data_IF_872581683762
#
_entry.id   IF_872581683762
#
_cell.length_a   1.000
_cell.length_b   1.000
_cell.length_c   1.000
_cell.angle_alpha   90.00
_cell.angle_beta   90.00
_cell.angle_gamma   90.00
#
_symmetry.space_group_name_H-M   'P 1'
#
loop_
_entity.id
_entity.type
_entity.pdbx_description
1 polymer ?
#
# COMPACT_ATOMS: atom_id res chain seq x y z
N UNK A 1 -6.75 -4.42 -7.05
CA UNK A 1 -5.66 -5.04 -6.75
C UNK A 1 -5.41 -6.31 -6.65
N UNK A 2 -4.11 -6.72 -7.95
CA UNK A 2 -3.77 -7.88 -8.53
C UNK A 2 -2.77 -8.57 -8.02
N UNK A 3 -1.89 -8.12 -7.37
CA UNK A 3 -0.84 -9.27 -6.73
C UNK A 3 0.37 -8.11 -5.65
N UNK A 4 0.92 -8.91 -5.00
CA UNK A 4 1.22 -8.89 -3.70
C UNK A 4 2.57 -9.34 -3.18
N UNK A 5 3.75 -8.37 -2.80
CA UNK A 5 4.82 -9.20 -2.35
C UNK A 5 4.82 -9.51 -0.97
N UNK A 6 3.78 -8.41 0.11
CA UNK A 6 3.89 -8.38 1.21
C UNK A 6 2.77 -9.65 1.67
N UNK A 7 3.20 -10.98 2.01
CA UNK A 7 2.28 -11.96 2.31
C UNK A 7 1.42 -11.53 3.72
N UNK A 8 1.93 -11.18 4.88
CA UNK A 8 0.90 -10.79 5.87
C UNK A 8 0.29 -9.65 5.49
N UNK A 9 0.70 -8.68 4.60
CA UNK A 9 -0.71 -7.95 4.27
C UNK A 9 -1.72 -7.98 3.01
N UNK A 10 -1.19 -9.27 2.48
CA UNK A 10 -2.17 -9.60 1.92
C UNK A 10 -3.36 -10.78 2.56
N UNK A 11 -2.44 -11.44 3.33
CA UNK A 11 -3.74 -11.88 4.56
C UNK A 11 -4.71 -11.40 4.85
N UNK A 12 -3.84 -10.39 6.08
CA UNK A 12 -4.61 -8.97 6.39
C UNK A 12 -5.80 -8.85 5.28
N UNK A 13 -5.59 -7.74 4.33
CA UNK A 13 -6.60 -7.96 3.08
C UNK A 13 -7.66 -8.94 3.39
N UNK A 14 -7.21 -10.22 2.90
CA UNK A 14 -7.88 -11.12 2.46
C UNK A 14 -9.46 -11.62 3.38
N UNK A 15 -8.90 -11.63 4.83
CA UNK A 15 -9.27 -12.41 6.14
C UNK A 15 -9.26 -11.47 7.20
N UNK A 16 -8.49 -10.28 7.24
CA UNK A 16 -8.62 -9.45 8.49
C UNK A 16 -7.65 -9.87 9.58
N UNK A 17 -6.88 -10.83 9.40
CA UNK A 17 -5.79 -11.32 10.33
C UNK A 17 -4.53 -10.14 10.36
N UNK A 18 -4.62 -9.88 11.63
CA UNK A 18 -3.03 -9.12 11.63
C UNK A 18 -1.82 -9.79 12.00
N UNK A 19 -1.89 -10.94 11.93
CA UNK A 19 -0.46 -12.05 12.36
C UNK A 19 0.45 -11.61 11.70
N UNK A 20 0.84 -10.85 10.32
CA UNK A 20 1.52 -10.81 9.33
C UNK A 20 1.67 -9.42 9.15
N UNK A 21 1.19 -8.17 9.77
CA UNK A 21 1.33 -6.78 10.00
C UNK A 21 1.45 -6.48 11.44
N UNK A 22 2.06 -4.97 11.51
CA UNK A 22 1.77 -4.68 12.34
C UNK A 22 0.25 -4.12 13.50
N UNK A 23 0.06 -4.82 14.23
CA UNK A 23 -1.13 -4.71 14.47
C UNK A 23 -1.43 -3.21 15.14
N UNK A 24 -1.15 -2.56 15.26
CA UNK A 24 -1.40 -0.64 15.98
C UNK A 24 -1.65 -0.36 14.47
N UNK A 25 -0.97 -0.69 13.61
CA UNK A 25 -1.30 -0.10 12.03
C UNK A 25 -2.43 -0.55 11.26
N UNK A 26 -3.42 -1.77 11.82
CA UNK A 26 -4.30 -2.27 10.93
C UNK A 26 -5.66 -1.35 10.83
N UNK A 27 -5.92 -0.42 11.27
CA UNK A 27 -6.87 0.75 11.19
C UNK A 27 -6.77 1.31 10.17
N UNK A 28 -5.33 1.89 10.17
CA UNK A 28 -4.49 2.75 8.57
C UNK A 28 -4.80 1.84 7.68
N UNK A 29 -3.70 0.49 7.59
CA UNK A 29 -3.91 -0.21 6.47
C UNK A 29 -5.24 -0.54 6.17
N UNK A 30 -6.31 -0.91 6.78
CA UNK A 30 -7.64 -1.78 6.39
C UNK A 30 -8.24 -0.49 5.19
N UNK A 31 -8.41 1.25 5.65
CA UNK A 31 -8.51 2.02 5.33
C UNK A 31 -7.54 1.96 4.15
N UNK A 32 -6.36 2.25 3.72
CA UNK A 32 -5.91 3.19 2.61
C UNK A 32 -5.64 1.42 2.07
N UNK A 33 -5.84 0.35 2.00
CA UNK A 33 -6.12 -1.01 1.47
C UNK A 33 -7.34 -1.01 0.97
N UNK A 34 -8.35 -0.17 1.43
CA UNK A 34 -10.11 -0.41 0.90
C UNK A 34 -10.03 0.68 -0.26
N UNK A 35 -8.68 1.89 -0.20
CA UNK A 35 -8.99 2.58 -1.51
C UNK A 35 -8.45 2.37 -2.31
N UNK A 36 -7.26 1.81 -1.95
CA UNK A 36 -6.24 0.80 -3.16
C UNK A 36 -7.44 0.13 -4.12
N UNK A 37 -8.22 -0.32 -3.57
CA UNK A 37 -8.57 -1.44 -4.20
C UNK A 37 -9.59 -0.88 -5.44
N UNK A 38 -9.95 0.21 -5.15
CA UNK A 38 -10.71 0.65 -5.65
C UNK A 38 -10.37 1.84 -7.28
N UNK A 39 -8.94 2.60 -6.44
CA UNK A 39 -8.10 3.41 -7.61
C UNK A 39 -7.79 2.38 -8.58
N UNK A 40 -7.72 3.47 -9.82
CA UNK A 40 -7.91 3.15 -11.15
C UNK A 40 -6.31 4.06 -11.50
N UNK A 41 -6.03 5.16 -10.70
CA UNK A 41 -5.01 5.94 -11.24
C UNK A 41 -4.08 6.65 -9.78
N UNK A 42 -3.15 7.16 -9.59
CA UNK A 42 -2.69 7.55 -8.56
C UNK A 42 -3.17 8.55 -7.90
N UNK A 43 -4.33 9.44 -8.59
CA UNK A 43 -5.12 10.60 -8.26
C UNK A 43 -6.24 9.90 -7.77
N UNK A 44 -6.55 8.67 -7.62
CA UNK A 44 -7.49 8.36 -6.93
C UNK A 44 -6.76 8.19 -4.96
N UNK A 45 -5.63 8.50 -4.61
CA UNK A 45 -5.22 7.96 -3.80
C UNK A 45 -4.15 8.67 -3.17
N UNK A 46 -4.34 10.57 -3.72
CA UNK A 46 -3.71 11.44 -3.32
C UNK A 46 -4.70 11.91 -2.39
N UNK A 47 -4.78 11.24 -1.06
CA UNK A 47 -4.99 12.06 -0.11
C UNK A 47 -4.72 12.93 1.27
N UNK A 48 -4.99 13.81 1.53
CA UNK A 48 -5.04 14.66 2.78
C UNK A 48 -3.83 13.61 3.86
N UNK A 49 -2.42 13.85 4.04
CA UNK A 49 -1.90 13.39 5.11
C UNK A 49 -1.08 12.01 5.11
N UNK A 50 -1.50 11.32 3.49
CA UNK A 50 -0.99 9.79 2.97
C UNK A 50 0.26 10.30 2.09
N UNK A 51 0.70 11.60 2.18
CA UNK A 51 1.55 11.93 1.20
C UNK A 51 2.35 11.28 -0.22
N UNK A 52 1.43 10.53 -0.89
CA UNK A 52 1.58 10.00 -1.92
C UNK A 52 2.96 10.87 -2.86
N UNK A 53 3.53 10.01 -3.23
CA UNK A 53 4.51 10.20 -4.48
C UNK A 53 5.39 9.41 -4.79
N UNK A 54 5.52 9.38 -6.34
CA UNK A 54 6.50 8.98 -7.23
C UNK A 54 7.93 7.99 -6.58
N UNK A 55 8.26 6.72 -6.77
CA UNK A 55 9.65 5.99 -6.29
C UNK A 55 10.23 6.49 -7.17
N UNK A 56 11.86 6.42 -7.15
CA UNK A 56 12.77 6.51 -8.47
C UNK A 56 13.53 5.33 -8.11
N UNK A 57 15.13 5.26 -9.66
CA UNK A 57 15.91 3.95 -9.30
C UNK A 57 15.00 2.86 -9.81
N UNK A 58 15.78 1.64 -9.07
CA UNK A 58 14.90 0.11 -8.90
C UNK A 58 13.48 0.02 -8.72
N UNK A 59 13.02 0.98 -7.97
CA UNK A 59 11.61 1.16 -7.59
C UNK A 59 10.91 2.22 -8.60
N UNK A 60 11.14 2.57 -10.01
CA UNK A 60 10.70 3.66 -10.60
C UNK A 60 9.18 3.14 -11.06
N UNK A 61 7.87 3.37 -11.46
CA UNK A 61 6.88 3.32 -11.66
C UNK A 61 6.29 2.84 -10.79
N UNK A 62 7.26 2.41 -9.30
CA UNK A 62 5.53 2.89 -7.93
C UNK A 62 5.93 3.92 -7.25
N UNK A 63 5.03 3.92 -6.52
CA UNK A 63 4.28 5.08 -5.97
C UNK A 63 4.57 4.90 -4.33
N UNK A 64 4.06 5.38 -3.76
CA UNK A 64 4.53 5.35 -1.94
C UNK A 64 3.46 6.09 -1.32
N UNK A 65 3.09 5.38 -0.01
CA UNK A 65 1.79 6.26 0.87
C UNK A 65 2.57 5.74 2.03
N UNK A 66 2.26 6.99 2.94
CA UNK A 66 2.93 6.71 4.57
C UNK A 66 1.83 6.03 5.26
N UNK A 67 2.22 4.85 6.04
CA UNK A 67 1.15 4.57 6.74
C UNK A 67 1.65 5.03 8.45
N UNK A 68 2.69 5.16 8.94
CA UNK A 68 3.18 5.75 10.23
C UNK A 68 4.83 6.17 10.23
N UNK A 69 4.91 6.82 10.55
CA UNK A 69 6.87 7.33 10.70
C UNK A 69 7.29 6.56 9.32
N UNK A 70 7.94 5.81 9.69
CA UNK A 70 9.09 5.23 8.89
C UNK A 70 7.85 4.47 7.54
N UNK A 71 7.21 3.50 7.87
CA UNK A 71 6.15 2.46 7.57
C UNK A 71 5.47 3.20 6.45
N UNK A 72 5.76 2.44 5.38
CA UNK A 72 5.01 2.55 3.80
C UNK A 72 4.40 1.23 3.28
N UNK A 73 3.35 1.71 2.23
CA UNK A 73 2.87 1.00 1.41
C UNK A 73 2.89 1.71 0.06
N UNK A 74 3.78 0.64 -0.73
CA UNK A 74 4.38 0.75 -2.15
C UNK A 74 3.44 -0.50 -3.06
N UNK A 75 3.22 0.49 -3.91
CA UNK A 75 2.75 -0.47 -5.26
C UNK A 75 2.80 0.44 -6.36
N UNK A 76 2.49 -0.36 -7.35
CA UNK A 76 2.27 0.64 -9.09
C UNK A 76 1.20 -0.26 -9.53
N UNK A 77 1.15 0.62 -10.41
CA UNK A 77 -0.22 0.83 -11.22
C UNK A 77 0.14 0.18 -12.31
N UNK A 78 -0.71 -1.14 -12.98
CA UNK A 78 -0.66 -1.56 -14.75
C UNK A 78 -1.63 -1.44 -14.83
N UNK A 79 -2.08 -0.32 -15.82
CA UNK A 79 -3.43 -0.14 -16.77
C UNK A 79 -3.81 0.47 -15.53
N UNK A 80 -5.24 -0.27 -15.47
CA UNK A 80 -6.19 0.06 -14.07
C UNK A 80 -6.31 -0.20 -12.77
N UNK A 81 -5.44 -1.38 -12.64
CA UNK A 81 -5.29 -2.27 -11.29
C UNK A 81 -3.94 -1.74 -10.80
N UNK A 82 -4.13 -2.09 -9.29
CA UNK A 82 -2.44 -1.43 -8.49
C UNK A 82 -2.46 -3.30 -8.43
N UNK A 83 -1.15 -3.33 -8.45
CA UNK A 83 -0.53 -4.45 -8.07
C UNK A 83 1.16 -4.32 -7.50
N UNK A 84 1.78 -5.59 -7.23
CA UNK A 84 2.89 -5.83 -6.53
C UNK A 84 3.23 -4.86 -5.24
N UNK A 85 1.70 -4.88 -4.45
CA UNK A 85 1.28 -4.32 -2.85
C UNK A 85 2.68 -4.97 -2.02
N UNK A 86 3.45 -3.90 -1.20
CA UNK A 86 4.37 -4.37 -0.47
C UNK A 86 3.96 -2.92 0.61
N UNK A 87 4.82 -3.78 2.04
CA UNK A 87 3.99 -3.23 3.27
C UNK A 87 5.99 -2.88 3.97
N UNK A 88 6.60 -1.65 4.23
CA UNK A 88 8.03 -1.73 4.73
C UNK A 88 8.41 -0.94 5.40
N UNK A 89 9.05 -1.10 6.54
CA UNK A 89 9.91 -0.02 7.10
C UNK A 89 11.28 0.59 6.41
N UNK A 90 10.98 1.51 6.35
CA UNK A 90 11.91 2.35 5.46
C UNK A 90 13.41 2.41 6.42
N UNK A 91 13.70 1.81 7.32
CA UNK A 91 14.72 1.47 8.35
C UNK A 91 15.61 0.09 8.33
#
# INVERSE_FOLDING_TARGET
>A
MVSWRHKGLKAFFETGSSSGIRADHSKRLAHVLAVLNRARTPANVNMPGWRLHPLKGELEGFWSITINANWRIIFRFFDTDVELVDYLDYH
#
